data_IF_266225847312
#
_entry.id   IF_266225847312
#
_cell.length_a   1.000
_cell.length_b   1.000
_cell.length_c   1.000
_cell.angle_alpha   90.00
_cell.angle_beta   90.00
_cell.angle_gamma   90.00
#
_symmetry.space_group_name_H-M   'P 1'
#
loop_
_entity.id
_entity.type
_entity.pdbx_description
1 polymer ?
#
# COMPACT_ATOMS: atom_id res chain seq x y z
N UNK A 1 -33.22 35.26 -8.49
CA UNK A 1 -32.85 36.47 -7.73
C UNK A 1 -31.77 36.01 -7.48
N UNK A 2 -30.45 36.41 -8.48
CA UNK A 2 -30.09 37.72 -8.91
C UNK A 2 -29.15 37.09 -9.75
N UNK A 3 -28.81 37.63 -10.97
CA UNK A 3 -28.37 37.28 -12.20
C UNK A 3 -26.52 37.44 -12.68
N UNK A 4 -26.33 37.07 -12.89
CA UNK A 4 -24.66 36.89 -12.98
C UNK A 4 -23.99 38.08 -14.02
N UNK A 5 -23.29 38.69 -13.42
CA UNK A 5 -22.52 39.73 -14.34
C UNK A 5 -21.33 39.38 -15.34
N UNK A 6 -20.93 39.17 -16.33
CA UNK A 6 -19.98 38.65 -16.85
C UNK A 6 -19.43 40.33 -17.00
N UNK A 7 -18.16 40.46 -16.58
CA UNK A 7 -16.80 41.17 -17.22
C UNK A 7 -16.31 41.35 -18.69
N UNK A 8 -16.89 42.54 -19.38
CA UNK A 8 -16.69 42.05 -21.00
C UNK A 8 -14.85 42.01 -21.73
N UNK A 9 -14.41 41.35 -22.19
CA UNK A 9 -12.95 41.14 -22.83
C UNK A 9 -12.71 42.64 -23.36
N UNK A 10 -11.26 43.49 -23.09
CA UNK A 10 -10.96 44.46 -23.09
C UNK A 10 -9.93 44.04 -24.24
N UNK A 11 -10.25 44.56 -25.90
CA UNK A 11 -9.64 44.40 -27.19
C UNK A 11 -8.75 45.53 -27.14
N UNK A 12 -7.75 45.50 -27.74
CA UNK A 12 -6.35 46.14 -28.60
C UNK A 12 -7.21 47.14 -29.63
N UNK A 13 -7.39 48.20 -29.51
CA UNK A 13 -6.74 49.14 -30.80
C UNK A 13 -7.96 50.12 -30.90
N UNK A 14 -7.62 51.46 -30.99
CA UNK A 14 -7.91 52.55 -31.22
C UNK A 14 -8.59 53.55 -29.84
N UNK A 15 -8.09 54.88 -29.58
CA UNK A 15 -7.60 55.66 -30.13
C UNK A 15 -7.08 57.30 -29.48
N UNK A 16 -5.94 57.35 -28.56
CA UNK A 16 -5.26 58.87 -29.14
C UNK A 16 -6.29 59.87 -29.35
N UNK A 17 -6.01 61.24 -29.44
CA UNK A 17 -5.87 62.58 -29.53
C UNK A 17 -7.68 63.41 -28.92
N UNK A 18 -7.15 64.31 -28.30
CA UNK A 18 -6.72 65.62 -28.48
C UNK A 18 -6.58 66.40 -27.45
N UNK A 19 -5.51 67.69 -27.30
CA UNK A 19 -5.67 69.46 -27.10
C UNK A 19 -6.73 69.27 -25.61
N UNK A 20 -6.41 70.61 -24.74
CA UNK A 20 -5.56 71.65 -25.27
C UNK A 20 -5.42 72.49 -24.16
N UNK A 21 -4.28 73.15 -23.91
CA UNK A 21 -3.55 74.84 -24.01
C UNK A 21 -3.36 75.35 -22.73
N UNK A 22 -2.52 75.97 -22.77
CA UNK A 22 -1.71 76.82 -21.67
C UNK A 22 -0.63 77.41 -22.16
N UNK A 23 -1.03 78.51 -22.91
CA UNK A 23 0.40 79.43 -23.99
C UNK A 23 1.21 80.45 -22.71
N UNK A 24 2.10 80.73 -23.26
CA UNK A 24 3.29 81.77 -23.11
C UNK A 24 3.50 82.67 -21.75
N UNK A 25 4.37 83.08 -21.56
CA UNK A 25 6.12 83.30 -22.50
C UNK A 25 7.30 84.08 -21.65
N UNK A 26 8.46 84.02 -22.18
CA UNK A 26 9.61 83.15 -21.67
C UNK A 26 10.61 84.61 -20.93
N UNK A 27 11.52 83.94 -19.76
CA UNK A 27 12.11 84.72 -19.52
C UNK A 27 13.56 84.20 -19.66
N UNK A 28 15.00 84.89 -20.71
CA UNK A 28 16.45 84.14 -20.11
C UNK A 28 16.71 84.67 -19.03
N UNK A 29 17.67 83.98 -18.68
CA UNK A 29 18.51 83.85 -17.55
C UNK A 29 19.63 82.79 -18.15
N UNK A 30 20.83 83.54 -18.44
CA UNK A 30 21.84 83.03 -17.68
C UNK A 30 22.45 83.08 -16.70
N UNK A 31 22.80 82.07 -15.91
CA UNK A 31 24.03 81.82 -15.09
C UNK A 31 25.22 80.89 -15.24
N UNK A 32 26.16 81.08 -15.23
CA UNK A 32 27.56 80.00 -15.68
C UNK A 32 27.23 78.58 -14.39
N UNK A 33 27.72 77.52 -15.07
CA UNK A 33 28.99 76.56 -14.39
C UNK A 33 28.26 76.17 -12.83
N UNK A 34 28.39 74.50 -13.00
CA UNK A 34 28.94 73.29 -12.56
C UNK A 34 28.63 72.30 -13.16
N UNK A 35 29.46 71.79 -14.22
CA UNK A 35 28.89 70.19 -15.08
C UNK A 35 30.10 69.36 -14.21
N UNK A 36 29.50 69.17 -13.00
CA UNK A 36 29.73 68.02 -12.24
C UNK A 36 29.92 66.30 -13.15
N UNK A 37 31.08 66.34 -13.39
CA UNK A 37 31.36 64.83 -14.40
C UNK A 37 31.41 63.68 -13.16
N UNK A 38 29.85 63.69 -13.04
CA UNK A 38 29.41 62.37 -12.35
C UNK A 38 29.71 61.73 -13.72
N UNK A 39 31.28 60.93 -13.57
CA UNK A 39 31.27 59.35 -14.31
C UNK A 39 30.02 58.68 -14.12
N UNK A 40 28.91 58.37 -15.06
CA UNK A 40 28.03 57.06 -14.00
C UNK A 40 29.30 55.88 -13.68
N UNK A 41 29.14 55.55 -12.22
CA UNK A 41 30.02 54.01 -11.79
C UNK A 41 29.90 53.24 -13.22
N UNK A 42 30.37 52.63 -14.50
CA UNK A 42 30.23 51.96 -14.71
C UNK A 42 29.11 50.25 -14.71
N UNK A 43 27.83 50.80 -15.00
CA UNK A 43 26.59 50.30 -14.85
C UNK A 43 27.12 48.40 -14.88
N UNK A 44 26.85 47.83 -13.74
CA UNK A 44 27.39 46.42 -13.71
C UNK A 44 26.90 45.80 -14.86
N UNK A 45 27.00 45.13 -15.81
CA UNK A 45 27.10 44.51 -17.23
C UNK A 45 25.93 44.05 -16.72
N UNK A 46 24.88 44.00 -18.16
CA UNK A 46 23.53 43.03 -17.22
C UNK A 46 23.95 41.46 -17.24
N UNK A 47 23.23 40.82 -16.44
CA UNK A 47 23.76 39.47 -16.43
C UNK A 47 23.36 38.72 -17.41
N UNK A 48 24.43 37.65 -17.82
CA UNK A 48 23.50 36.72 -18.61
C UNK A 48 23.10 35.58 -18.36
N UNK A 49 22.01 34.80 -19.23
CA UNK A 49 21.22 33.87 -18.63
C UNK A 49 22.67 32.61 -18.58
N UNK A 50 22.51 31.72 -17.00
CA UNK A 50 23.53 30.90 -16.54
C UNK A 50 22.16 29.49 -16.18
N UNK A 51 22.58 28.11 -16.71
CA UNK A 51 21.51 27.20 -16.13
C UNK A 51 22.11 25.92 -15.23
N UNK A 52 21.22 25.34 -14.64
CA UNK A 52 21.35 24.51 -13.76
C UNK A 52 20.20 23.55 -13.59
N UNK A 53 20.93 22.38 -13.83
CA UNK A 53 20.01 20.96 -14.17
C UNK A 53 20.09 20.09 -13.38
N UNK A 54 19.02 19.56 -12.67
CA UNK A 54 18.91 18.40 -11.60
C UNK A 54 17.97 17.46 -12.36
N UNK A 55 18.61 16.17 -12.77
CA UNK A 55 20.18 15.85 -12.64
C UNK A 55 20.44 16.92 -13.26
N UNK A 56 21.61 16.50 -13.28
CA UNK A 56 22.96 16.80 -14.08
C UNK A 56 23.02 16.56 -15.29
N UNK A 57 23.26 17.15 -16.64
CA UNK A 57 23.21 16.70 -18.11
C UNK A 57 24.35 15.56 -18.09
N UNK A 58 24.24 14.39 -19.24
CA UNK A 58 24.54 13.05 -19.19
C UNK A 58 24.40 12.59 -17.97
N UNK A 59 23.93 12.45 -16.61
CA UNK A 59 23.51 11.25 -16.03
C UNK A 59 22.98 10.47 -16.09
N UNK A 60 23.05 9.32 -15.48
CA UNK A 60 22.87 7.80 -15.90
C UNK A 60 21.81 7.30 -14.74
N UNK A 61 21.34 6.46 -14.52
CA UNK A 61 21.15 5.46 -13.50
C UNK A 61 19.79 6.36 -12.66
N UNK A 62 19.62 8.06 -13.07
CA UNK A 62 18.60 8.52 -11.99
C UNK A 62 17.85 7.83 -12.09
N UNK A 63 17.19 7.63 -10.78
CA UNK A 63 16.17 7.47 -10.06
C UNK A 63 14.86 7.63 -11.02
N UNK A 64 13.53 7.60 -11.00
CA UNK A 64 12.57 7.96 -11.85
C UNK A 64 11.71 8.75 -11.10
N UNK A 65 11.62 8.86 -9.50
CA UNK A 65 10.89 9.98 -8.63
C UNK A 65 11.85 10.71 -8.07
N UNK A 66 13.32 11.11 -8.63
CA UNK A 66 13.94 11.91 -7.78
C UNK A 66 13.60 13.40 -8.48
N UNK A 67 13.48 14.43 -7.75
CA UNK A 67 13.34 15.76 -8.30
C UNK A 67 14.24 16.27 -10.00
N UNK A 68 13.18 16.03 -11.27
CA UNK A 68 13.66 16.58 -12.13
C UNK A 68 13.85 17.93 -12.19
N UNK A 69 14.10 18.87 -12.23
CA UNK A 69 14.22 20.18 -12.59
C UNK A 69 15.41 21.21 -13.60
N UNK A 70 15.01 22.66 -13.86
CA UNK A 70 16.06 23.11 -14.69
C UNK A 70 15.74 24.22 -13.95
N UNK A 71 16.62 25.17 -13.90
CA UNK A 71 16.97 26.30 -13.04
C UNK A 71 17.36 27.78 -14.21
N UNK A 72 17.40 28.83 -14.03
CA UNK A 72 17.73 29.94 -14.65
C UNK A 72 17.85 30.85 -13.45
N UNK A 73 19.71 31.29 -13.58
CA UNK A 73 20.20 32.49 -13.08
C UNK A 73 20.13 34.09 -13.85
N UNK A 74 20.08 35.02 -13.63
CA UNK A 74 20.14 36.14 -14.57
C UNK A 74 19.17 35.93 -16.02
N UNK A 75 18.62 35.60 -15.56
CA UNK A 75 17.43 35.62 -16.96
C UNK A 75 16.10 35.05 -16.39
N UNK A 76 15.10 34.29 -17.47
CA UNK A 76 13.69 33.43 -17.58
C UNK A 76 13.99 32.82 -18.33
N UNK A 77 13.11 32.00 -18.36
CA UNK A 77 12.46 30.89 -19.57
C UNK A 77 11.43 31.42 -20.35
N UNK A 78 11.90 31.37 -21.75
CA UNK A 78 10.87 31.16 -22.73
C UNK A 78 9.86 30.73 -23.40
N UNK A 79 11.23 29.03 -23.39
CA UNK A 79 10.38 28.12 -23.77
C UNK A 79 11.04 27.09 -22.82
N UNK A 80 10.67 25.77 -21.90
CA UNK A 80 11.40 24.95 -21.62
C UNK A 80 10.34 23.32 -21.82
N UNK A 81 10.67 22.32 -22.18
CA UNK A 81 10.04 21.59 -22.42
C UNK A 81 11.05 19.82 -22.12
N UNK A 82 11.18 18.91 -21.42
CA UNK A 82 10.77 17.56 -21.36
C UNK A 82 10.49 17.02 -22.47
N UNK A 83 11.41 15.60 -23.34
CA UNK A 83 11.18 14.68 -24.03
C UNK A 83 11.39 13.28 -23.65
N UNK A 84 10.51 12.48 -23.68
CA UNK A 84 11.53 10.67 -24.02
C UNK A 84 12.11 10.84 -25.00
N UNK A 85 12.68 9.68 -25.38
CA UNK A 85 13.26 9.01 -26.55
C UNK A 85 12.17 9.15 -27.84
N UNK A 86 11.15 8.73 -27.51
CA UNK A 86 9.71 8.76 -29.01
C UNK A 86 8.86 10.66 -28.91
N UNK A 87 9.55 10.96 -28.01
CA UNK A 87 9.35 12.55 -28.05
C UNK A 87 7.62 12.83 -27.37
N UNK A 88 7.70 11.72 -26.54
CA UNK A 88 6.43 12.62 -25.73
C UNK A 88 6.78 13.36 -24.61
N UNK A 89 6.43 14.30 -24.23
CA UNK A 89 6.78 15.57 -23.62
C UNK A 89 6.20 15.12 -21.93
N UNK A 90 7.00 15.15 -21.09
CA UNK A 90 6.87 15.48 -20.05
C UNK A 90 5.97 16.71 -19.22
N UNK A 91 5.42 16.44 -18.36
CA UNK A 91 4.57 17.40 -17.54
C UNK A 91 5.03 17.73 -16.56
N UNK A 92 5.35 19.04 -16.17
CA UNK A 92 6.33 19.93 -15.32
C UNK A 92 5.66 21.82 -15.10
N UNK A 93 5.73 22.33 -14.33
CA UNK A 93 5.43 23.41 -14.49
C UNK A 93 6.60 24.60 -14.04
N UNK A 94 6.57 25.77 -14.62
CA UNK A 94 7.60 26.78 -14.77
C UNK A 94 6.69 27.83 -12.91
N UNK A 95 7.84 28.03 -12.15
CA UNK A 95 7.20 28.97 -11.60
C UNK A 95 6.59 30.18 -11.73
N UNK A 96 6.39 31.28 -10.85
CA UNK A 96 6.05 32.63 -11.10
C UNK A 96 7.16 33.07 -11.94
N UNK A 97 8.27 33.64 -11.54
CA UNK A 97 9.17 34.28 -12.22
C UNK A 97 9.64 33.29 -13.43
N UNK A 98 9.62 32.11 -13.73
CA UNK A 98 9.92 31.58 -14.70
C UNK A 98 11.44 31.33 -14.83
N UNK A 99 11.71 31.24 -13.61
CA UNK A 99 13.39 30.86 -13.65
C UNK A 99 13.51 29.49 -13.34
N UNK A 100 12.11 28.64 -12.78
CA UNK A 100 12.97 27.45 -12.48
C UNK A 100 11.35 26.25 -13.28
N UNK A 101 11.70 25.15 -13.63
CA UNK A 101 10.64 24.48 -14.36
C UNK A 101 11.05 23.02 -13.53
N UNK A 102 9.68 22.91 -13.01
CA UNK A 102 9.80 21.23 -12.25
C UNK A 102 9.24 20.19 -12.91
N UNK A 103 9.31 19.46 -13.06
CA UNK A 103 8.39 17.75 -13.55
C UNK A 103 7.79 17.71 -12.36
N UNK A 104 6.54 17.40 -13.19
CA UNK A 104 5.59 17.06 -12.00
C UNK A 104 5.02 15.54 -12.32
N UNK A 105 5.06 14.27 -12.99
CA UNK A 105 4.87 12.99 -13.21
C UNK A 105 5.87 12.36 -12.75
N UNK A 106 5.89 10.71 -12.32
CA UNK A 106 7.40 10.31 -12.52
C UNK A 106 7.59 10.11 -13.69
N UNK A 107 8.80 9.62 -13.64
CA UNK A 107 9.11 9.51 -15.06
C UNK A 107 9.12 7.71 -15.50
N UNK A 108 9.74 7.01 -16.35
CA UNK A 108 10.51 5.98 -16.96
C UNK A 108 11.12 4.91 -16.29
N UNK A 109 11.19 3.81 -16.24
CA UNK A 109 12.62 3.13 -16.05
C UNK A 109 13.30 3.08 -17.81
N UNK A 110 14.74 3.29 -17.97
CA UNK A 110 15.58 3.30 -18.82
C UNK A 110 15.25 3.54 -20.15
N UNK A 111 14.80 4.85 -19.42
CA UNK A 111 14.30 6.36 -20.71
C UNK A 111 15.64 7.32 -20.76
N UNK A 112 15.94 7.61 -21.90
CA UNK A 112 17.23 8.94 -21.75
C UNK A 112 15.96 9.76 -22.44
N UNK A 113 15.98 11.13 -21.18
CA UNK A 113 15.02 12.17 -21.56
C UNK A 113 15.75 13.53 -22.17
N UNK A 114 15.39 14.01 -22.91
CA UNK A 114 15.70 15.52 -23.39
C UNK A 114 15.29 17.07 -23.27
N UNK A 115 16.18 17.70 -22.78
CA UNK A 115 15.51 19.26 -22.37
C UNK A 115 15.27 20.11 -23.85
N UNK A 116 14.74 20.73 -24.13
CA UNK A 116 14.98 21.89 -25.01
C UNK A 116 14.06 22.82 -24.75
N UNK A 117 14.70 23.67 -25.64
CA UNK A 117 13.67 25.15 -25.04
C UNK A 117 15.15 26.58 -25.23
N UNK A 118 14.68 27.75 -25.10
CA UNK A 118 15.56 29.10 -24.25
C UNK A 118 14.94 29.55 -22.99
N UNK A 119 16.37 30.10 -22.71
CA UNK A 119 16.26 31.05 -21.86
C UNK A 119 16.51 32.80 -22.06
N UNK A 120 16.15 33.76 -21.65
CA UNK A 120 16.74 34.74 -21.75
C UNK A 120 16.81 35.55 -21.14
N UNK A 121 18.38 35.86 -20.71
CA UNK A 121 18.87 36.49 -19.96
C UNK A 121 18.85 38.04 -19.90
N UNK A 122 18.98 38.91 -18.81
CA UNK A 122 18.92 40.38 -18.68
C UNK A 122 19.87 41.19 -19.88
N UNK A 123 20.87 40.86 -20.63
CA UNK A 123 21.37 40.94 -21.08
C UNK A 123 20.45 40.94 -22.82
N UNK A 124 19.69 40.60 -22.88
CA UNK A 124 18.53 40.17 -23.71
C UNK A 124 18.72 38.82 -24.80
N UNK A 125 19.70 38.05 -24.90
CA UNK A 125 20.21 37.60 -25.31
C UNK A 125 19.76 35.90 -25.16
N UNK A 126 19.22 35.47 -26.02
CA UNK A 126 18.62 33.90 -25.71
C UNK A 126 19.82 32.59 -25.65
N UNK A 127 19.96 32.26 -24.76
CA UNK A 127 20.75 30.62 -24.69
C UNK A 127 19.78 29.75 -24.44
N UNK A 128 20.53 28.40 -25.34
CA UNK A 128 19.96 27.26 -25.50
C UNK A 128 19.38 26.54 -24.29
N UNK A 129 18.13 26.02 -23.85
CA UNK A 129 17.96 25.27 -22.76
C UNK A 129 18.01 23.80 -23.53
N UNK A 130 19.55 23.07 -22.93
CA UNK A 130 19.82 21.44 -24.09
C UNK A 130 20.51 20.75 -22.60
N UNK A 131 20.03 19.56 -23.03
CA UNK A 131 20.99 18.54 -21.88
C UNK A 131 19.72 17.08 -22.63
N UNK A 132 20.56 16.17 -21.71
CA UNK A 132 19.73 14.62 -21.68
C UNK A 132 20.25 14.19 -20.01
N UNK A 133 19.59 13.16 -19.63
CA UNK A 133 19.83 12.38 -18.52
C UNK A 133 18.98 10.70 -19.05
N UNK A 134 19.75 10.16 -18.11
CA UNK A 134 19.14 8.54 -18.32
C UNK A 134 18.35 8.36 -17.15
N UNK A 135 17.29 7.71 -17.09
CA UNK A 135 16.74 7.17 -15.51
C UNK A 135 17.06 5.29 -15.66
N UNK A 136 17.40 5.17 -14.64
CA UNK A 136 17.98 3.56 -14.18
C UNK A 136 16.69 2.84 -14.83
N UNK A 137 17.99 1.63 -15.33
CA UNK A 137 17.42 0.51 -16.18
C UNK A 137 16.92 -0.69 -15.26
N UNK A 138 16.39 -1.01 -14.55
CA UNK A 138 16.42 -2.34 -13.81
C UNK A 138 16.03 -3.47 -14.61
N UNK A 139 16.56 -4.34 -14.27
CA UNK A 139 16.72 -5.99 -15.02
C UNK A 139 15.79 -6.73 -14.92
N UNK A 140 15.21 -6.54 -13.14
CA UNK A 140 13.86 -7.09 -12.47
C UNK A 140 12.79 -5.48 -12.02
N UNK A 141 11.68 -5.88 -12.27
CA UNK A 141 10.47 -4.78 -11.71
C UNK A 141 9.55 -5.72 -10.70
N UNK A 142 9.65 -5.43 -9.56
CA UNK A 142 8.86 -6.25 -8.62
C UNK A 142 7.83 -5.47 -8.35
N UNK A 143 6.52 -6.58 -8.68
CA UNK A 143 4.97 -5.94 -8.25
C UNK A 143 4.87 -6.67 -6.82
N UNK A 144 3.87 -5.13 -6.49
CA UNK A 144 3.17 -5.99 -4.92
C UNK A 144 1.71 -6.17 -5.24
N UNK A 145 1.19 -6.96 -4.68
CA UNK A 145 -0.43 -6.89 -4.69
C UNK A 145 -0.80 -7.20 -3.18
N UNK A 146 -1.73 -6.49 -2.92
CA UNK A 146 -2.66 -6.70 -1.30
C UNK A 146 -3.85 -7.72 -2.11
N UNK A 147 -4.15 -8.74 -1.08
CA UNK A 147 -4.99 -9.84 -0.91
C UNK A 147 -6.38 -9.54 -0.67
N UNK A 148 -6.90 -7.87 -0.13
CA UNK A 148 -8.08 -7.23 -0.45
C UNK A 148 -8.39 -6.26 -1.27
N UNK A 149 -9.54 -6.13 -1.46
CA UNK A 149 -9.98 -5.43 -2.84
C UNK A 149 -10.48 -3.71 -2.24
N UNK A 150 -10.48 -3.25 -2.95
CA UNK A 150 -10.66 -1.54 -2.33
C UNK A 150 -12.39 -1.61 -2.44
N UNK A 151 -13.12 -0.89 -1.13
CA UNK A 151 -13.89 -1.15 -0.62
C UNK A 151 -14.48 -2.07 -0.07
N UNK A 152 -13.65 -2.89 0.42
CA UNK A 152 -14.16 -4.41 0.72
C UNK A 152 -14.41 -4.00 2.10
N UNK A 153 -15.54 -4.97 3.07
CA UNK A 153 -15.91 -4.56 4.20
C UNK A 153 -15.18 -6.35 4.81
N UNK A 154 -14.50 -6.26 5.84
CA UNK A 154 -14.01 -7.26 6.62
C UNK A 154 -14.26 -7.44 7.94
N UNK A 155 -13.87 -8.00 8.91
CA UNK A 155 -13.99 -8.19 10.29
C UNK A 155 -12.62 -7.80 10.66
N UNK A 156 -13.00 -7.84 12.57
CA UNK A 156 -12.39 -6.71 13.36
C UNK A 156 -10.20 -7.45 13.57
N UNK A 157 -10.01 -8.59 13.15
CA UNK A 157 -9.01 -9.20 12.94
C UNK A 157 -7.87 -9.43 11.31
N UNK A 158 -8.45 -8.32 10.51
CA UNK A 158 -8.20 -8.81 9.39
C UNK A 158 -6.71 -8.41 9.34
N UNK A 159 -5.56 -9.19 8.66
CA UNK A 159 -4.15 -8.26 8.00
C UNK A 159 -4.33 -7.42 6.88
N UNK A 160 -3.48 -6.76 7.02
CA UNK A 160 -3.26 -6.51 5.49
C UNK A 160 -2.15 -7.06 5.26
N UNK A 161 -2.19 -7.83 3.92
CA UNK A 161 -1.25 -8.90 3.39
C UNK A 161 -0.64 -8.07 1.87
N UNK A 162 0.71 -7.91 1.97
CA UNK A 162 1.47 -7.26 0.64
C UNK A 162 2.01 -8.58 0.15
N UNK A 163 1.78 -8.89 -0.85
CA UNK A 163 2.42 -10.12 -1.31
C UNK A 163 3.28 -9.66 -2.51
N UNK A 164 4.45 -10.17 -2.70
CA UNK A 164 5.65 -9.94 -3.68
C UNK A 164 5.98 -10.85 -4.64
N UNK A 165 6.04 -10.50 -5.94
CA UNK A 165 6.01 -11.38 -6.86
C UNK A 165 7.98 -12.22 -7.27
N UNK A 166 8.24 -11.57 -6.42
CA UNK A 166 10.07 -11.65 -6.05
C UNK A 166 10.52 -11.93 -4.69
N UNK A 167 11.78 -12.31 -4.24
CA UNK A 167 12.22 -12.23 -3.34
C UNK A 167 12.96 -10.89 -3.38
N UNK A 168 12.59 -10.06 -1.83
CA UNK A 168 13.47 -8.79 -1.21
C UNK A 168 14.50 -9.18 -0.31
N UNK A 169 15.46 -8.59 -1.19
CA UNK A 169 17.00 -8.98 -0.12
C UNK A 169 16.66 -7.83 1.00
N UNK A 170 17.30 -9.21 2.35
CA UNK A 170 17.30 -8.78 3.67
C UNK A 170 17.59 -7.29 4.07
N UNK A 171 18.51 -6.98 3.04
CA UNK A 171 19.32 -5.42 3.76
C UNK A 171 18.22 -4.29 2.92
N UNK A 172 17.49 -4.64 1.58
CA UNK A 172 16.54 -3.91 1.12
C UNK A 172 15.14 -3.32 1.98
N UNK A 173 14.77 -4.43 2.76
CA UNK A 173 13.21 -5.09 3.30
C UNK A 173 12.72 -3.51 4.03
N UNK A 174 13.81 -3.17 5.10
CA UNK A 174 13.84 -1.80 5.87
C UNK A 174 13.50 -0.37 4.65
N UNK A 175 14.08 -0.31 3.17
CA UNK A 175 14.05 0.74 2.46
C UNK A 175 12.16 0.36 1.83
N UNK A 176 12.02 -0.69 1.45
CA UNK A 176 10.98 -1.33 1.05
C UNK A 176 9.75 -0.73 2.28
N UNK A 177 9.67 -1.46 3.44
CA UNK A 177 8.74 -1.28 4.75
C UNK A 177 8.55 0.43 4.79
N UNK A 178 9.78 0.92 4.74
CA UNK A 178 9.38 2.67 4.80
C UNK A 178 8.94 3.64 3.40
N UNK A 179 8.52 2.56 2.95
CA UNK A 179 7.56 3.45 1.55
C UNK A 179 5.79 2.78 2.03
N UNK A 180 5.91 2.01 3.00
CA UNK A 180 4.50 1.57 2.88
C UNK A 180 3.98 2.26 4.21
N UNK A 181 2.72 2.83 4.20
CA UNK A 181 2.04 3.67 5.33
C UNK A 181 0.84 3.02 5.27
N UNK A 182 0.35 3.05 6.70
CA UNK A 182 -0.70 2.71 7.14
C UNK A 182 -1.46 4.03 7.65
N UNK A 183 -2.99 4.12 7.06
CA UNK A 183 -3.97 5.49 7.69
C UNK A 183 -5.00 5.12 8.41
N UNK A 184 -5.10 5.07 9.60
CA UNK A 184 -6.63 4.18 9.89
C UNK A 184 -7.41 5.84 10.68
N UNK A 185 -8.88 5.50 10.71
CA UNK A 185 -9.74 6.42 11.52
C UNK A 185 -10.75 5.76 12.00
N UNK A 186 -10.75 5.38 13.44
CA UNK A 186 -9.54 6.36 14.29
C UNK A 186 -8.25 5.61 14.26
N UNK A 187 -7.68 6.45 14.79
CA UNK A 187 -6.08 5.84 14.62
C UNK A 187 -5.72 4.91 15.99
N UNK A 188 -5.36 3.77 14.87
CA UNK A 188 -4.97 2.52 15.67
C UNK A 188 -3.63 2.03 15.35
N UNK A 189 -3.04 1.84 16.55
CA UNK A 189 -1.68 1.52 16.76
C UNK A 189 -1.17 -0.29 16.19
N UNK A 190 -0.14 -0.26 15.17
CA UNK A 190 -0.30 -1.65 14.44
C UNK A 190 1.20 -1.39 13.63
N UNK A 191 1.40 -2.47 13.68
CA UNK A 191 2.99 -2.73 12.70
C UNK A 191 2.82 -3.99 11.55
N UNK A 192 3.99 -3.49 10.87
CA UNK A 192 4.20 -4.32 9.33
C UNK A 192 5.15 -5.07 10.15
N UNK A 193 5.24 -6.82 9.73
CA UNK A 193 6.21 -7.84 9.76
C UNK A 193 6.49 -8.32 8.43
N UNK A 194 7.98 -8.93 8.46
CA UNK A 194 8.21 -9.82 7.26
C UNK A 194 7.86 -10.74 7.84
N UNK A 195 7.03 -11.89 6.98
CA UNK A 195 6.79 -13.07 6.98
C UNK A 195 7.65 -13.86 6.03
N UNK A 196 7.88 -15.45 6.44
CA UNK A 196 8.58 -16.47 5.74
C UNK A 196 8.35 -16.18 4.15
N UNK A 197 9.38 -16.13 3.68
CA UNK A 197 8.93 -15.95 2.03
C UNK A 197 8.09 -16.95 1.46
N UNK A 198 7.34 -16.72 0.44
CA UNK A 198 6.83 -18.10 -0.29
C UNK A 198 7.11 -18.57 -1.03
N UNK A 199 6.81 -19.22 -2.47
CA UNK A 199 7.09 -19.61 -3.62
C UNK A 199 6.77 -18.45 -4.35
N UNK A 200 6.15 -17.50 -4.16
CA UNK A 200 5.49 -16.11 -5.04
C UNK A 200 6.75 -15.28 -4.80
N UNK A 201 7.49 -14.98 -3.74
CA UNK A 201 8.50 -13.97 -3.38
C UNK A 201 8.48 -13.69 -1.60
N UNK A 202 8.44 -12.92 -1.28
CA UNK A 202 8.80 -11.97 -0.23
C UNK A 202 7.26 -11.42 0.50
N UNK A 203 6.72 -11.58 1.74
CA UNK A 203 5.38 -10.85 1.75
C UNK A 203 5.69 -10.08 2.98
N UNK A 204 4.60 -8.88 3.36
CA UNK A 204 4.77 -8.22 4.54
C UNK A 204 3.16 -8.20 5.12
N UNK A 205 3.48 -8.17 5.99
CA UNK A 205 1.91 -8.24 6.81
C UNK A 205 1.32 -6.77 7.67
N UNK A 206 0.82 -6.35 7.44
CA UNK A 206 0.12 -5.26 8.99
C UNK A 206 -0.96 -5.70 10.14
N UNK A 207 -0.55 -5.53 11.10
CA UNK A 207 -1.82 -6.16 12.03
C UNK A 207 -1.65 -5.07 12.97
N UNK A 208 -3.39 -4.64 13.34
CA UNK A 208 -3.49 -3.63 14.69
C UNK A 208 -2.99 -4.96 15.98
N UNK A 209 -2.30 -3.78 16.89
CA UNK A 209 -2.04 -4.56 18.18
C UNK A 209 -3.14 -5.30 18.99
N UNK A 210 -4.04 -4.45 18.66
CA UNK A 210 -5.47 -5.12 19.38
C UNK A 210 -6.94 -4.98 18.05
N UNK A 211 -7.71 -6.21 17.82
CA UNK A 211 -8.70 -5.98 17.07
C UNK A 211 -9.05 -4.60 16.78
N UNK A 212 -9.23 -4.17 15.56
CA UNK A 212 -10.14 -2.89 15.36
C UNK A 212 -11.32 -2.76 15.80
N UNK A 213 -11.39 -1.49 16.44
CA UNK A 213 -12.82 -0.86 16.40
C UNK A 213 -13.63 -0.99 15.37
N UNK A 214 -14.81 -1.76 15.33
CA UNK A 214 -16.21 -1.26 14.07
C UNK A 214 -16.11 -0.43 13.53
N UNK A 215 -16.50 -0.14 12.37
CA UNK A 215 -16.40 0.72 11.46
C UNK A 215 -14.94 1.73 11.08
N UNK A 216 -13.92 1.33 11.63
CA UNK A 216 -12.65 1.47 11.40
C UNK A 216 -12.33 1.83 9.24
N UNK A 217 -11.96 2.87 9.34
CA UNK A 217 -11.76 2.81 7.87
C UNK A 217 -9.89 2.80 7.55
N UNK A 218 -9.61 1.99 6.84
CA UNK A 218 -7.90 1.77 6.59
C UNK A 218 -7.34 2.01 5.29
N UNK A 219 -6.74 2.72 5.13
CA UNK A 219 -6.25 3.54 3.98
C UNK A 219 -4.83 2.83 3.81
N UNK A 220 -4.18 2.24 2.69
CA UNK A 220 -3.00 1.63 3.07
C UNK A 220 -2.36 1.93 1.52
N UNK A 221 -1.51 2.95 1.62
CA UNK A 221 -0.35 3.73 0.31
C UNK A 221 1.06 2.83 0.30
N UNK A 222 1.58 2.27 -0.59
CA UNK A 222 2.90 1.48 -0.80
C UNK A 222 3.38 2.18 -2.21
N UNK A 223 4.24 3.36 -1.69
CA UNK A 223 4.70 3.65 -2.50
C UNK A 223 6.32 3.22 -3.04
N UNK A 224 6.14 2.21 -3.77
CA UNK A 224 6.75 1.39 -4.49
C UNK A 224 7.82 1.90 -5.55
N UNK A 225 6.98 2.88 -6.82
CA UNK A 225 7.73 3.02 -7.84
C UNK A 225 9.27 3.76 -7.43
N UNK A 226 10.17 3.39 -8.10
CA UNK A 226 11.54 3.89 -8.03
C UNK A 226 12.33 3.44 -6.88
N UNK A 227 11.75 2.28 -5.93
CA UNK A 227 12.22 2.02 -4.35
C UNK A 227 13.33 0.95 -4.88
N UNK A 228 14.47 0.89 -4.30
CA UNK A 228 15.58 -0.15 -4.14
C UNK A 228 14.70 -1.35 -4.05
N UNK A 229 14.84 -2.74 -4.09
CA UNK A 229 14.52 -4.03 -3.75
C UNK A 229 15.41 -4.79 -3.51
N UNK A 230 16.52 -4.92 -4.04
CA UNK A 230 17.95 -5.57 -4.54
C UNK A 230 18.96 -4.90 -5.19
N UNK A 231 19.81 -5.69 -5.67
CA UNK A 231 21.09 -5.41 -6.11
C UNK A 231 20.49 -4.40 -7.47
N UNK A 232 19.92 -4.99 -8.56
CA UNK A 232 19.36 -4.37 -9.61
C UNK A 232 17.68 -4.68 -9.61
N UNK A 233 17.28 -4.73 -8.53
CA UNK A 233 15.24 -4.98 -8.85
C UNK A 233 15.02 -3.48 -7.97
N UNK A 234 13.59 -3.44 -8.30
CA UNK A 234 12.83 -1.80 -8.21
C UNK A 234 11.81 -2.42 -8.33
N UNK A 235 11.20 -1.45 -6.98
CA UNK A 235 9.25 -1.35 -7.36
C UNK A 235 8.71 -1.18 -8.93
N UNK A 236 7.71 -2.14 -9.12
CA UNK A 236 7.36 -1.73 -10.52
C UNK A 236 6.36 -0.70 -10.25
N UNK A 237 5.29 -0.31 -9.51
CA UNK A 237 4.56 0.61 -9.45
C UNK A 237 3.83 0.88 -7.86
N UNK A 238 3.35 2.22 -8.10
CA UNK A 238 3.09 2.57 -6.72
C UNK A 238 1.49 1.49 -6.26
N UNK A 239 1.29 1.21 -5.37
CA UNK A 239 -0.58 0.46 -4.76
C UNK A 239 -0.79 1.27 -3.65
N UNK A 240 -2.07 0.71 -3.63
CA UNK A 240 -2.28 1.50 -2.38
C UNK A 240 -4.05 0.60 -2.52
N UNK A 241 -4.84 0.90 -1.15
CA UNK A 241 -5.65 -0.30 -0.62
C UNK A 241 -6.85 0.96 0.04
N UNK A 242 -8.08 0.40 -0.23
CA UNK A 242 -8.60 1.47 0.66
C UNK A 242 -9.91 0.59 0.90
N UNK A 243 -9.82 -0.06 2.43
CA UNK A 243 -10.93 -0.77 2.98
C UNK A 243 -11.71 -0.66 4.04
N UNK A 244 -12.53 -0.93 4.53
CA UNK A 244 -13.32 -0.40 5.94
C UNK A 244 -13.44 -2.04 6.96
N UNK A 245 -13.44 -1.59 8.58
CA UNK A 245 -13.82 -3.06 9.59
C UNK A 245 -15.49 -2.88 9.35
N UNK A 246 -16.02 -3.88 9.36
CA UNK A 246 -17.50 -3.93 9.91
C UNK A 246 -17.44 -4.26 11.48
N UNK A 247 -18.92 -5.36 11.61
CA UNK A 247 -18.95 -5.46 12.66
C UNK A 247 -17.86 -6.16 13.68
N UNK A 248 -18.20 -5.77 14.77
CA UNK A 248 -17.26 -6.99 15.81
C UNK A 248 -18.07 -7.79 15.90
N UNK A 249 -17.63 -9.37 15.50
CA UNK A 249 -18.00 -10.91 15.77
C UNK A 249 -16.54 -11.66 16.07
N UNK A 250 -16.93 -11.73 17.49
CA UNK A 250 -15.63 -13.22 17.71
C UNK A 250 -16.40 -14.42 18.60
N UNK A 251 -15.54 -15.32 17.62
CA UNK A 251 -15.72 -16.57 18.16
C UNK A 251 -14.93 -16.93 19.54
N UNK A 252 -15.46 -17.39 20.34
CA UNK A 252 -15.21 -18.15 21.37
C UNK A 252 -15.11 -19.67 21.42
N UNK A 253 -14.59 -20.35 21.49
CA UNK A 253 -14.07 -21.93 20.98
C UNK A 253 -12.92 -22.46 22.40
N UNK A 254 -13.54 -22.58 23.46
CA UNK A 254 -13.08 -23.19 24.13
C UNK A 254 -13.09 -25.10 24.24
N UNK A 255 -12.05 -25.75 23.57
CA UNK A 255 -12.34 -27.47 23.46
C UNK A 255 -12.84 -28.02 24.23
N UNK A 256 -12.75 -28.11 25.50
CA UNK A 256 -13.24 -28.62 26.69
C UNK A 256 -14.29 -28.69 27.06
N UNK A 257 -14.93 -27.18 26.61
CA UNK A 257 -16.27 -26.65 26.91
C UNK A 257 -17.48 -27.99 25.74
N UNK A 258 -16.68 -28.09 24.53
CA UNK A 258 -17.72 -28.88 23.71
C UNK A 258 -18.70 -27.84 22.77
N UNK A 259 -18.42 -26.47 23.23
CA UNK A 259 -19.23 -25.48 22.96
C UNK A 259 -18.70 -24.87 21.76
N UNK A 260 -19.32 -23.74 21.18
CA UNK A 260 -18.96 -22.79 20.54
C UNK A 260 -19.95 -21.65 20.43
N UNK A 261 -19.45 -20.50 20.80
CA UNK A 261 -20.22 -19.30 20.70
C UNK A 261 -19.64 -18.15 20.12
N UNK A 262 -20.69 -17.63 19.87
CA UNK A 262 -20.08 -16.09 18.78
C UNK A 262 -20.78 -14.91 19.72
N UNK A 263 -20.08 -14.05 19.71
CA UNK A 263 -19.92 -13.23 20.53
C UNK A 263 -20.35 -11.85 19.72
N UNK A 264 -21.35 -10.47 19.75
CA UNK A 264 -21.25 -9.76 19.03
C UNK A 264 -20.68 -8.24 19.65
N UNK A 265 -20.65 -7.46 19.23
CA UNK A 265 -20.14 -5.75 19.52
C UNK A 265 -20.39 -5.48 20.94
N UNK A 266 -21.90 -5.96 21.71
CA UNK A 266 -22.53 -5.62 22.77
C UNK A 266 -21.65 -6.42 23.99
N UNK A 267 -20.62 -7.73 23.74
CA UNK A 267 -20.69 -8.54 24.47
C UNK A 267 -22.01 -9.91 24.46
N UNK A 268 -22.73 -9.77 23.85
CA UNK A 268 -24.06 -10.76 23.96
C UNK A 268 -23.55 -12.13 23.25
N UNK A 269 -23.62 -13.13 24.13
CA UNK A 269 -23.89 -14.03 23.24
C UNK A 269 -24.78 -14.07 21.71
N UNK A 270 -24.92 -14.07 20.52
CA UNK A 270 -25.62 -14.13 20.09
C UNK A 270 -25.52 -15.42 19.35
N UNK A 271 -25.10 -16.63 19.62
CA UNK A 271 -25.29 -18.21 19.01
C UNK A 271 -24.36 -18.81 19.82
N UNK A 272 -24.43 -20.12 20.60
CA UNK A 272 -24.28 -21.18 21.28
C UNK A 272 -24.75 -22.52 20.63
N UNK A 273 -23.75 -23.11 20.15
CA UNK A 273 -24.02 -24.65 20.13
C UNK A 273 -23.41 -25.16 20.26
N UNK A 274 -23.33 -26.66 20.47
CA UNK A 274 -23.01 -27.75 20.59
C UNK A 274 -22.29 -28.22 19.59
N UNK A 275 -20.61 -28.19 19.70
CA UNK A 275 -19.61 -28.71 18.69
C UNK A 275 -18.63 -29.88 19.04
N UNK A 276 -18.52 -30.34 17.89
CA UNK A 276 -16.86 -31.53 18.73
C UNK A 276 -15.84 -30.68 17.93
N UNK A 277 -14.97 -30.93 18.46
CA UNK A 277 -13.64 -30.70 18.05
C UNK A 277 -12.32 -31.25 17.60
N UNK A 278 -11.08 -31.13 17.41
CA UNK A 278 -10.03 -32.42 16.78
C UNK A 278 -9.79 -33.58 18.26
N UNK A 279 -9.80 -34.73 17.89
CA UNK A 279 -9.76 -35.84 19.00
C UNK A 279 -8.70 -35.77 19.84
N UNK A 280 -7.91 -35.10 19.22
CA UNK A 280 -6.44 -34.77 20.00
C UNK A 280 -5.50 -36.06 20.24
N UNK A 281 -5.85 -37.39 19.73
CA UNK A 281 -5.07 -38.33 19.62
C UNK A 281 -4.20 -38.45 18.79
N UNK A 282 -3.50 -37.37 17.82
CA UNK A 282 -2.45 -37.32 17.13
C UNK A 282 -2.54 -35.85 16.81
N UNK A 283 -0.81 -35.02 16.48
CA UNK A 283 -1.30 -33.65 16.97
C UNK A 283 -1.65 -33.17 15.22
N UNK A 284 -1.99 -33.91 14.08
CA UNK A 284 -2.99 -33.80 13.11
C UNK A 284 -4.63 -33.62 13.64
N UNK A 285 -4.85 -34.13 14.39
CA UNK A 285 -6.35 -33.87 15.20
C UNK A 285 -6.36 -33.30 16.50
N UNK A 286 -5.56 -32.20 17.07
CA UNK A 286 -5.86 -31.25 17.97
C UNK A 286 -6.14 -30.15 16.97
N UNK A 287 -7.39 -29.72 17.24
CA UNK A 287 -7.66 -27.82 16.45
C UNK A 287 -6.87 -27.11 17.32
N UNK A 288 -6.14 -26.32 16.69
CA UNK A 288 -5.08 -25.46 17.54
C UNK A 288 -5.46 -24.34 18.31
N UNK A 289 -4.71 -24.21 19.24
CA UNK A 289 -4.88 -23.16 20.32
C UNK A 289 -4.70 -21.83 19.67
N UNK A 290 -4.87 -21.08 20.28
CA UNK A 290 -4.81 -19.43 19.96
C UNK A 290 -6.15 -18.94 18.52
N UNK A 291 -5.70 -17.44 18.37
CA UNK A 291 -6.63 -16.81 17.72
C UNK A 291 -6.27 -16.96 16.22
N UNK A 292 -7.39 -17.58 15.17
CA UNK A 292 -7.35 -17.91 14.37
C UNK A 292 -8.43 -16.50 13.00
N UNK A 293 -8.25 -16.76 12.12
CA UNK A 293 -8.77 -15.68 11.30
C UNK A 293 -9.35 -16.03 10.37
N UNK A 294 -10.80 -16.41 10.22
CA UNK A 294 -11.54 -16.48 9.05
C UNK A 294 -11.26 -15.83 7.73
N UNK A 295 -11.07 -16.78 6.81
CA UNK A 295 -10.28 -16.30 5.61
C UNK A 295 -11.99 -16.44 4.53
N UNK A 296 -11.65 -17.72 4.12
CA UNK A 296 -12.84 -18.54 2.66
C UNK A 296 -13.56 -19.15 3.32
N UNK A 297 -15.05 -18.67 3.12
CA UNK A 297 -15.48 -19.67 2.72
C UNK A 297 -16.78 -20.97 1.89
N UNK A 298 -17.43 -21.84 1.84
CA UNK A 298 -17.83 -22.62 1.13
C UNK A 298 -19.27 -22.80 1.42
N UNK A 299 -20.26 -23.23 0.69
CA UNK A 299 -21.44 -23.54 1.20
C UNK A 299 -21.53 -24.81 0.90
N UNK A 300 -20.73 -25.36 -0.51
CA UNK A 300 -20.76 -26.54 -0.51
C UNK A 300 -19.06 -27.35 -1.23
N UNK A 301 -18.38 -28.07 -0.21
CA UNK A 301 -16.79 -28.00 -0.17
C UNK A 301 -16.64 -29.40 -0.29
N UNK A 302 -16.17 -30.36 -1.17
CA UNK A 302 -15.82 -31.64 -1.38
C UNK A 302 -13.66 -31.19 -0.61
N UNK A 303 -13.82 -31.77 0.31
CA UNK A 303 -12.56 -32.42 1.40
C UNK A 303 -11.72 -33.47 0.87
N UNK A 304 -10.87 -33.49 0.21
CA UNK A 304 -9.54 -35.10 0.50
C UNK A 304 -9.00 -34.98 1.65
N UNK A 305 -8.07 -36.00 2.27
CA UNK A 305 -7.41 -35.99 3.60
C UNK A 305 -6.87 -37.26 3.84
N UNK A 306 -5.93 -37.46 2.39
CA UNK A 306 -5.60 -38.59 2.44
C UNK A 306 -4.53 -39.12 3.90
N UNK A 307 -4.31 -38.12 4.38
CA UNK A 307 -3.87 -38.48 6.51
C UNK A 307 -4.51 -38.84 6.89
N UNK A 308 -6.00 -38.37 6.96
CA UNK A 308 -7.14 -38.47 7.63
C UNK A 308 -7.64 -40.09 7.39
N UNK A 309 -7.60 -40.30 6.36
CA UNK A 309 -7.90 -42.03 5.29
C UNK A 309 -9.58 -41.20 4.68
N UNK A 310 -9.84 -40.68 4.56
CA UNK A 310 -11.06 -39.97 3.74
C UNK A 310 -10.71 -38.92 2.55
N UNK A 311 -11.60 -39.34 1.77
CA UNK A 311 -11.36 -38.70 -0.55
C UNK A 311 -13.05 -38.24 -0.30
N UNK A 312 -12.58 -36.87 -0.49
CA UNK A 312 -14.18 -36.78 -1.24
C UNK A 312 -15.36 -36.56 -0.65
N UNK A 313 -15.36 -36.08 0.47
CA UNK A 313 -16.13 -36.19 1.56
C UNK A 313 -16.78 -34.48 1.40
N UNK A 314 -18.14 -34.84 1.30
CA UNK A 314 -18.85 -33.62 1.46
C UNK A 314 -19.07 -32.65 2.66
N UNK A 315 -18.61 -31.68 2.69
CA UNK A 315 -18.97 -30.61 3.45
C UNK A 315 -19.47 -29.68 2.87
N UNK A 316 -20.21 -29.11 4.19
CA UNK A 316 -21.25 -28.39 4.12
C UNK A 316 -21.10 -26.82 4.69
N UNK A 317 -21.48 -25.57 4.10
CA UNK A 317 -21.48 -24.28 5.29
C UNK A 317 -20.30 -24.43 6.07
N UNK A 318 -18.90 -24.35 5.51
CA UNK A 318 -17.24 -24.42 5.57
C UNK A 318 -17.14 -23.09 5.88
N UNK A 319 -16.33 -22.66 6.67
CA UNK A 319 -15.60 -21.29 7.12
C UNK A 319 -14.17 -21.74 7.46
N UNK A 320 -13.50 -21.65 6.70
CA UNK A 320 -11.89 -21.77 6.60
C UNK A 320 -11.42 -20.86 8.07
N UNK A 321 -10.82 -21.24 8.61
CA UNK A 321 -10.02 -20.48 10.11
C UNK A 321 -8.38 -21.01 9.49
N UNK A 322 -8.12 -21.62 9.01
CA UNK A 322 -6.97 -21.86 9.02
C UNK A 322 -6.55 -22.63 7.85
N UNK A 323 -5.30 -22.00 7.11
CA UNK A 323 -4.88 -23.00 5.78
C UNK A 323 -4.48 -24.90 6.04
N UNK A 324 -4.30 -24.86 7.31
CA UNK A 324 -3.48 -26.46 8.02
C UNK A 324 -4.80 -27.02 7.21
N UNK A 325 -6.35 -26.63 7.22
CA UNK A 325 -7.67 -27.26 7.11
C UNK A 325 -8.56 -27.19 7.77
N UNK A 326 -8.06 -26.68 8.89
CA UNK A 326 -9.17 -26.40 9.72
C UNK A 326 -10.06 -25.25 9.10
N UNK A 327 -11.83 -26.41 9.24
CA UNK A 327 -12.90 -25.10 9.08
C UNK A 327 -13.57 -25.08 10.45
N UNK A 328 -14.97 -24.48 10.60
CA UNK A 328 -15.73 -24.92 11.00
C UNK A 328 -17.12 -24.82 10.50
N UNK A 329 -17.72 -26.44 10.32
CA UNK A 329 -18.29 -26.59 8.84
C UNK A 329 -19.37 -27.63 9.47
N UNK A 330 -20.46 -28.03 8.59
CA UNK A 330 -21.43 -28.85 9.40
C UNK A 330 -20.76 -30.42 9.10
N UNK A 331 -21.12 -31.14 10.41
CA UNK A 331 -20.55 -32.59 9.88
C UNK A 331 -21.76 -33.65 10.75
N UNK A 332 -22.24 -34.02 9.77
CA UNK A 332 -23.78 -35.34 10.25
C UNK A 332 -23.36 -36.33 10.86
N UNK A 333 -22.01 -36.73 10.90
CA UNK A 333 -21.13 -37.56 11.11
C UNK A 333 -20.55 -37.95 12.41
N UNK A 334 -20.73 -37.20 13.04
CA UNK A 334 -20.40 -36.27 14.62
C UNK A 334 -21.46 -36.22 15.47
N UNK A 335 -22.60 -35.90 15.09
CA UNK A 335 -24.02 -35.06 15.49
C UNK A 335 -24.45 -36.33 17.34
N UNK A 336 -23.68 -37.28 16.99
CA UNK A 336 -24.03 -38.12 18.48
C UNK A 336 -23.04 -37.31 19.41
N UNK A 337 -21.77 -37.13 18.92
CA UNK A 337 -20.87 -36.13 19.55
C UNK A 337 -20.53 -34.40 19.80
N UNK A 338 -21.23 -34.18 19.41
CA UNK A 338 -21.26 -32.72 19.67
C UNK A 338 -22.32 -32.68 20.88
N UNK A 339 -21.45 -31.36 21.80
CA UNK A 339 -22.24 -31.05 22.62
C UNK A 339 -21.44 -32.28 24.27
N UNK A 340 -20.67 -33.25 24.00
CA UNK A 340 -19.76 -34.30 24.80
C UNK A 340 -18.45 -35.01 24.83
N UNK A 341 -18.36 -34.94 23.37
CA UNK A 341 -16.98 -35.89 22.77
C UNK A 341 -16.40 -34.78 21.79
N UNK A 342 -14.86 -34.71 21.34
CA UNK A 342 -14.35 -34.26 20.58
C UNK A 342 -13.70 -35.73 19.92
N UNK A 343 -13.99 -35.65 18.42
CA UNK A 343 -14.03 -36.79 17.60
C UNK A 343 -13.51 -36.99 15.98
N UNK A 344 -12.92 -35.57 15.93
CA UNK A 344 -12.30 -35.09 14.14
C UNK A 344 -10.94 -35.26 14.55
N UNK A 345 -10.16 -34.87 13.35
CA UNK A 345 -9.20 -34.46 12.77
C UNK A 345 -8.85 -32.67 12.71
N UNK A 346 -9.30 -32.21 13.70
CA UNK A 346 -9.24 -30.55 13.67
C UNK A 346 -9.99 -29.57 13.45
N UNK A 347 -10.64 -29.73 12.75
CA UNK A 347 -12.60 -28.92 12.13
C UNK A 347 -12.89 -29.19 14.13
N UNK A 348 -14.02 -27.50 13.83
CA UNK A 348 -14.86 -27.38 14.46
C UNK A 348 -16.32 -27.75 13.99
N UNK A 349 -16.75 -29.18 14.62
CA UNK A 349 -17.88 -29.71 13.76
C UNK A 349 -19.51 -29.11 14.81
N UNK A 350 -20.10 -28.53 13.21
CA UNK A 350 -21.95 -28.33 13.82
C UNK A 350 -23.08 -29.13 13.08
N UNK A 351 -23.94 -29.14 13.78
CA UNK A 351 -24.83 -29.57 13.07
C UNK A 351 -25.47 -28.34 11.96
N UNK A 352 -25.82 -29.22 11.11
CA UNK A 352 -26.30 -28.81 9.64
C UNK A 352 -26.76 -27.32 9.50
N UNK A 353 -27.88 -27.08 10.68
CA UNK A 353 -28.61 -26.02 11.09
C UNK A 353 -27.49 -24.62 11.73
N UNK A 354 -26.87 -25.37 12.77
CA UNK A 354 -25.70 -24.46 13.30
C UNK A 354 -24.95 -24.05 12.08
N UNK A 355 -24.33 -24.77 11.50
CA UNK A 355 -22.94 -24.25 10.41
C UNK A 355 -23.60 -23.56 9.86
N UNK A 356 -24.94 -23.52 9.36
CA UNK A 356 -25.53 -22.71 7.94
C UNK A 356 -26.05 -21.81 8.71
N UNK A 357 -26.15 -21.45 9.99
CA UNK A 357 -26.48 -20.25 10.68
C UNK A 357 -25.40 -19.40 11.07
N UNK A 358 -24.51 -19.47 11.22
CA UNK A 358 -22.97 -18.84 11.47
C UNK A 358 -22.13 -18.94 10.21
N UNK A 359 -22.30 -19.66 8.96
CA UNK A 359 -21.66 -19.38 8.18
C UNK A 359 -22.08 -17.77 7.25
N UNK A 360 -23.22 -17.86 7.83
CA UNK A 360 -24.19 -16.60 6.67
C UNK A 360 -23.78 -15.76 7.60
N UNK A 361 -23.22 -15.44 8.68
CA UNK A 361 -22.97 -14.20 9.63
C UNK A 361 -21.29 -14.02 9.68
N UNK A 362 -20.70 -15.12 9.23
CA UNK A 362 -19.03 -15.23 9.15
C UNK A 362 -18.56 -14.36 7.88
N UNK A 363 -17.37 -13.39 8.44
CA UNK A 363 -17.16 -12.69 7.18
C UNK A 363 -15.33 -12.61 7.02
N UNK A 364 -14.31 -12.58 6.29
CA UNK A 364 -13.34 -12.30 6.24
C UNK A 364 -12.78 -11.33 7.22
N UNK A 365 -11.61 -12.17 8.01
CA UNK A 365 -11.34 -10.83 9.23
C UNK A 365 -11.73 -11.04 10.80
N UNK A 366 -12.84 -11.88 10.86
CA UNK A 366 -13.38 -12.33 11.85
C UNK A 366 -12.70 -13.35 12.92
N UNK A 367 -12.14 -12.76 13.99
CA UNK A 367 -11.32 -13.65 15.04
C UNK A 367 -12.03 -14.62 15.42
N UNK A 368 -11.43 -15.94 15.56
CA UNK A 368 -11.50 -17.28 15.91
C UNK A 368 -10.79 -17.64 17.45
N UNK A 369 -11.34 -17.55 18.99
CA UNK A 369 -10.69 -17.82 19.52
C UNK A 369 -10.57 -19.35 20.27
N UNK A 370 -9.73 -19.80 19.44
CA UNK A 370 -9.72 -21.66 20.45
C UNK A 370 -8.31 -21.16 21.63
N UNK A 371 -9.51 -22.22 22.43
CA UNK A 371 -8.55 -22.67 24.01
C UNK A 371 -8.85 -23.96 24.48
N UNK A 372 -7.99 -24.22 25.53
CA UNK A 372 -7.85 -25.55 25.74
C UNK A 372 -7.88 -26.56 25.41
N UNK A 373 -6.62 -26.39 23.97
CA UNK A 373 -5.44 -27.43 23.30
C UNK A 373 -4.08 -27.06 23.10
N UNK A 374 -3.27 -28.27 23.35
CA UNK A 374 -2.16 -28.54 23.57
C UNK A 374 -1.30 -28.29 22.48
N UNK A 375 -1.46 -27.95 21.37
CA UNK A 375 -0.81 -27.25 20.14
C UNK A 375 -1.48 -25.66 19.70
N UNK A 376 -0.26 -24.87 20.06
CA UNK A 376 -0.33 -23.50 19.45
C UNK A 376 -0.72 -23.13 17.86
N UNK A 377 -1.45 -22.40 17.46
CA UNK A 377 -1.20 -21.84 15.88
C UNK A 377 0.15 -21.63 15.74
N UNK A 378 0.83 -21.64 14.49
CA UNK A 378 2.27 -21.07 14.20
C UNK A 378 1.88 -21.11 12.66
N UNK A 379 3.17 -20.32 12.63
CA UNK A 379 3.65 -20.38 10.67
C UNK A 379 3.78 -21.91 10.23
N UNK A 380 3.94 -23.07 10.83
CA UNK A 380 3.88 -24.07 10.00
C UNK A 380 2.20 -24.99 9.80
N UNK A 381 1.26 -24.02 10.15
CA UNK A 381 -0.42 -24.13 9.95
C UNK A 381 -0.36 -23.73 8.84
N UNK A 382 0.39 -22.72 8.19
CA UNK A 382 0.04 -21.69 7.25
C UNK A 382 -1.06 -20.09 7.69
N UNK A 383 -1.01 -19.68 6.91
CA UNK A 383 -2.08 -17.89 7.12
C UNK A 383 -3.53 -18.45 7.77
N UNK A 384 -4.22 -17.67 8.72
CA UNK A 384 -3.28 -16.57 9.09
C UNK A 384 -3.07 -16.76 10.52
N UNK A 385 -1.67 -17.06 10.84
CA UNK A 385 -0.85 -16.91 11.78
C UNK A 385 -0.24 -15.74 13.01
N UNK A 386 -0.79 -14.28 12.45
CA UNK A 386 -0.21 -13.41 12.37
C UNK A 386 -0.91 -13.00 14.17
N UNK A 387 -1.88 -13.50 14.72
CA UNK A 387 -2.45 -13.84 16.12
C UNK A 387 -1.86 -14.41 17.22
N UNK A 388 -1.67 -15.78 16.71
CA UNK A 388 -0.96 -16.65 17.22
C UNK A 388 0.83 -16.33 17.66
N UNK A 389 1.09 -14.73 17.49
CA UNK A 389 2.29 -14.52 18.22
C UNK A 389 2.38 -13.24 19.24
N UNK A 390 3.21 -13.08 20.03
CA UNK A 390 3.05 -11.87 20.91
C UNK A 390 3.10 -10.80 20.09
N UNK A 391 2.57 -9.38 21.09
CA UNK A 391 2.61 -7.92 20.01
C UNK A 391 4.32 -7.41 20.18
N UNK A 392 5.55 -8.26 20.83
CA UNK A 392 6.89 -7.71 20.54
C UNK A 392 7.07 -8.37 19.73
N UNK A 393 6.80 -9.66 19.65
CA UNK A 393 6.94 -11.09 18.59
C UNK A 393 6.87 -10.30 17.74
N UNK A 394 6.31 -9.86 17.12
CA UNK A 394 5.42 -9.45 15.65
C UNK A 394 6.14 -7.94 15.48
N UNK A 395 6.72 -7.41 16.67
CA UNK A 395 7.28 -6.02 15.82
C UNK A 395 8.78 -6.46 16.12
N UNK A 396 9.18 -7.02 16.42
CA UNK A 396 10.46 -7.69 16.57
C UNK A 396 10.61 -8.67 14.83
N UNK A 397 9.60 -8.54 14.25
CA UNK A 397 9.26 -8.89 12.96
C UNK A 397 9.36 -8.38 11.97
N UNK A 398 9.37 -6.66 11.76
CA UNK A 398 9.39 -5.55 11.51
C UNK A 398 10.84 -5.19 10.75
N UNK A 399 11.49 -5.05 9.71
CA UNK A 399 12.53 -4.55 8.98
C UNK A 399 12.99 -3.21 9.34
N UNK A 400 12.29 -2.42 10.41
CA UNK A 400 12.73 -1.15 10.69
C UNK A 400 12.82 -1.38 12.76
N UNK A 401 13.00 -2.51 12.94
CA UNK A 401 12.88 -2.87 14.99
C UNK A 401 14.40 -3.15 14.95
N UNK A 402 15.18 -2.47 16.02
CA UNK A 402 16.00 -2.87 16.82
C UNK A 402 16.36 -4.22 17.23
N UNK A 403 14.98 -4.96 17.77
CA UNK A 403 15.07 -5.77 18.69
C UNK A 403 15.25 -7.03 17.13
N UNK A 404 15.87 -8.48 18.09
CA UNK A 404 16.08 -9.46 17.28
C UNK A 404 14.78 -10.41 16.83
N UNK A 405 14.54 -10.81 15.38
CA UNK A 405 13.84 -11.49 15.07
C UNK A 405 13.68 -12.40 15.65
N UNK A 406 12.44 -13.34 15.61
CA UNK A 406 12.03 -14.60 16.52
C UNK A 406 12.58 -15.77 15.97
N UNK A 407 13.41 -16.37 17.00
CA UNK A 407 13.94 -17.81 16.46
C UNK A 407 12.85 -18.86 16.12
N UNK A 408 13.32 -19.63 15.30
CA UNK A 408 12.60 -20.56 14.82
C UNK A 408 11.69 -21.00 14.05
N UNK A 409 11.27 -19.70 13.49
CA UNK A 409 10.55 -19.25 12.31
C UNK A 409 11.89 -19.01 10.99
N UNK A 410 11.47 -20.19 10.23
CA UNK A 410 12.52 -20.32 8.72
C UNK A 410 12.69 -19.12 7.77
N UNK A 411 12.81 -18.83 7.12
CA UNK A 411 13.32 -18.21 6.03
C UNK A 411 12.24 -17.40 4.87
N UNK A 412 11.67 -19.25 4.63
CA UNK A 412 10.36 -19.71 3.91
C UNK A 412 9.78 -20.59 4.28
N UNK A 413 8.04 -20.65 4.26
CA UNK A 413 7.06 -21.26 4.48
C UNK A 413 5.94 -21.17 3.75
N UNK A 414 5.31 -22.26 3.15
CA UNK A 414 3.88 -22.13 2.10
C UNK A 414 2.67 -21.45 2.66
N UNK A 415 2.24 -20.94 2.31
CA UNK A 415 0.61 -20.54 2.97
C UNK A 415 -0.28 -21.37 3.21
N UNK A 416 -0.01 -22.55 2.74
CA UNK A 416 -0.82 -23.39 2.70
C UNK A 416 0.31 -24.69 2.93
N UNK A 417 0.12 -25.58 4.03
CA UNK A 417 0.81 -26.21 4.69
C UNK A 417 0.82 -27.82 3.37
N UNK A 418 1.67 -28.42 3.50
CA UNK A 418 1.88 -29.77 2.49
C UNK A 418 0.81 -30.54 3.25
N UNK A 419 -0.32 -31.18 2.73
CA UNK A 419 -1.01 -32.59 3.32
C UNK A 419 -2.55 -31.46 3.33
N UNK A 420 -2.51 -29.97 3.14
CA UNK A 420 -3.77 -29.48 4.04
C UNK A 420 -4.89 -29.84 3.12
N UNK A 421 -6.02 -30.10 3.16
CA UNK A 421 -7.30 -30.55 2.59
C UNK A 421 -7.31 -29.37 1.48
N UNK A 422 -7.82 -29.94 -0.04
CA UNK A 422 -7.40 -29.44 -1.24
C UNK A 422 -9.03 -28.98 -1.51
N UNK A 423 -9.44 -28.29 -2.19
CA UNK A 423 -10.92 -28.42 -2.90
C UNK A 423 -10.61 -29.13 -3.89
N UNK A 424 -11.77 -30.48 -4.48
CA UNK A 424 -12.00 -31.50 -5.42
C UNK A 424 -12.02 -30.36 -7.10
N UNK A 425 -12.33 -29.35 -6.64
CA UNK A 425 -12.41 -28.66 -8.09
C UNK A 425 -11.81 -27.66 -8.72
N UNK A 426 -10.73 -27.49 -7.85
CA UNK A 426 -9.50 -26.72 -7.97
C UNK A 426 -10.27 -24.77 -8.31
N UNK A 427 -11.05 -24.32 -7.79
CA UNK A 427 -12.14 -23.26 -7.65
C UNK A 427 -11.20 -22.36 -6.90
N UNK A 428 -10.26 -21.19 -7.29
CA UNK A 428 -10.12 -20.23 -5.95
C UNK A 428 -11.17 -19.35 -5.33
N UNK A 429 -11.30 -19.33 -4.48
CA UNK A 429 -11.82 -18.96 -3.61
C UNK A 429 -11.68 -16.88 -4.50
N UNK A 430 -13.16 -16.78 -4.58
CA UNK A 430 -13.15 -15.41 -5.45
C UNK A 430 -13.90 -14.44 -4.85
#
# INVERSE_FOLDING_TARGET
MSAADKLPPINRRRALTALAVGLVAPGALAACSRSASNTPEPAEAPASASLSFTPATSATDVAPTEPVRVEVTGGWFQRVALTNSEGKAVAGALNQDRNVFTVSEPLGYGVTYSWSGSAVGEDGKAVPVKGEFTTLDPSTQVSGQFQLSDGQTVGVAAPIILQFDASIDDADRATVEKSLSVTTNPPTEGSWAWLPDEAAGSRVHWRSKEYFAPGTTVRVDAKLYGVKFGEDAYGAADASLDFSIGRRQVVKAEASSHRIQVIDQGGAVIMDFPCSYGEGDLDRNVTRSGIHVVTEKYEDFYMTNPAAGYANVRERFAVRISNNGEFIHANPASSGAQGNSNVTNGCINLSITDAEQYFRTAVYGDPVEVTGTRIQLSYADGDIWDWAVSWDEWKSMSALSDENAPTGIPSTAPVTPTGAPQPVNGRPGG
#
